data_IF_635936653555
#
_entry.id   IF_635936653555
#
_cell.length_a   1.000
_cell.length_b   1.000
_cell.length_c   1.000
_cell.angle_alpha   90.00
_cell.angle_beta   90.00
_cell.angle_gamma   90.00
#
_symmetry.space_group_name_H-M   'P 1'
#
loop_
_entity.id
_entity.type
_entity.pdbx_description
1 polymer ?
#
# COMPACT_ATOMS: atom_id res chain seq x y z
N UNK A 1 16.96 -25.01 74.54
CA UNK A 1 16.05 -25.63 74.42
C UNK A 1 14.56 -24.30 74.76
N UNK A 2 14.03 -24.49 73.73
CA UNK A 2 12.56 -24.09 73.18
C UNK A 2 11.97 -23.66 72.02
N UNK A 3 11.69 -24.64 71.13
CA UNK A 3 10.76 -24.72 70.21
C UNK A 3 9.81 -23.51 70.54
N UNK A 4 9.72 -22.19 68.95
CA UNK A 4 8.12 -22.43 68.20
C UNK A 4 8.34 -22.27 66.89
N UNK A 5 7.55 -23.31 66.75
CA UNK A 5 6.84 -22.97 65.44
C UNK A 5 5.97 -22.30 65.33
N UNK A 6 5.68 -21.57 63.75
CA UNK A 6 4.92 -20.68 63.37
C UNK A 6 4.75 -21.14 61.60
N UNK A 7 3.94 -21.11 61.11
CA UNK A 7 3.29 -22.00 60.14
C UNK A 7 3.46 -21.11 58.53
N UNK A 8 3.48 -21.48 57.82
CA UNK A 8 3.10 -21.34 56.14
C UNK A 8 2.60 -19.95 56.13
N UNK A 9 2.81 -19.22 55.07
CA UNK A 9 1.68 -18.60 54.15
C UNK A 9 2.52 -18.49 53.21
N UNK A 10 2.44 -19.26 51.78
CA UNK A 10 2.66 -18.56 50.59
C UNK A 10 2.03 -17.77 49.52
N UNK A 11 2.71 -16.19 49.62
CA UNK A 11 2.14 -15.69 49.09
C UNK A 11 2.36 -15.49 47.60
N UNK A 12 1.63 -16.27 46.62
CA UNK A 12 1.53 -16.27 45.47
C UNK A 12 1.16 -15.16 44.56
N UNK A 13 2.09 -14.25 44.10
CA UNK A 13 2.01 -13.07 43.66
C UNK A 13 1.72 -13.13 42.73
N UNK A 14 0.13 -13.34 41.71
CA UNK A 14 -0.38 -13.23 40.81
C UNK A 14 0.48 -11.97 39.84
N UNK A 15 0.98 -12.00 39.11
CA UNK A 15 1.61 -11.75 38.29
C UNK A 15 -0.17 -10.43 37.47
N UNK A 16 -0.48 -9.81 37.96
CA UNK A 16 -1.19 -8.81 37.05
C UNK A 16 -0.46 -8.25 35.72
N UNK A 17 -0.07 -9.08 34.89
CA UNK A 17 0.41 -8.63 33.79
C UNK A 17 -1.05 -7.77 33.12
N UNK A 18 -0.85 -6.61 33.25
CA UNK A 18 -1.49 -5.73 32.64
C UNK A 18 -1.10 -5.91 31.17
N UNK A 19 -2.12 -6.70 30.65
CA UNK A 19 -2.22 -6.52 29.47
C UNK A 19 -2.96 -5.65 28.57
N UNK A 20 -2.82 -4.13 28.59
CA UNK A 20 -3.60 -3.53 27.53
C UNK A 20 -3.88 -4.01 26.89
N UNK A 21 -4.77 -4.52 26.12
CA UNK A 21 -5.51 -5.08 25.28
C UNK A 21 -5.32 -3.44 23.88
N UNK A 22 -4.43 -3.71 23.00
CA UNK A 22 -4.37 -2.76 21.96
C UNK A 22 -5.51 -3.07 21.51
N UNK A 23 -6.60 -2.43 21.96
CA UNK A 23 -8.50 -2.14 21.10
C UNK A 23 -7.76 -2.22 19.63
N UNK A 24 -7.45 -3.37 18.35
CA UNK A 24 -8.22 -3.27 16.85
C UNK A 24 -8.81 -2.06 16.79
N UNK A 25 -8.43 -1.24 16.33
CA UNK A 25 -8.85 0.41 15.56
C UNK A 25 -9.28 -0.83 14.38
N UNK A 26 -10.46 -1.33 14.18
CA UNK A 26 -11.10 -1.66 13.01
C UNK A 26 -11.98 -0.98 12.82
N UNK A 27 -11.92 0.09 11.27
CA UNK A 27 -12.74 0.27 10.19
C UNK A 27 -13.31 1.75 10.21
N UNK A 28 -13.42 2.72 11.07
CA UNK A 28 -14.06 3.37 11.08
C UNK A 28 -13.32 5.33 10.52
N UNK A 29 -12.21 4.85 10.76
CA UNK A 29 -11.28 6.10 11.35
C UNK A 29 -10.56 6.76 9.60
N UNK A 30 -10.11 5.85 9.36
CA UNK A 30 -9.13 5.73 7.59
C UNK A 30 -9.87 6.29 6.33
N UNK A 31 -11.13 6.38 6.32
CA UNK A 31 -12.08 6.95 5.04
C UNK A 31 -11.94 5.52 4.23
N UNK A 32 -12.54 5.77 2.44
CA UNK A 32 -13.04 4.38 2.02
C UNK A 32 -11.19 5.06 0.80
N UNK A 33 -10.89 3.74 1.10
CA UNK A 33 -9.99 3.65 -0.32
C UNK A 33 -9.87 3.63 -1.32
N UNK A 34 -9.19 4.74 -2.22
CA UNK A 34 -9.82 4.32 -3.59
C UNK A 34 -8.58 4.47 -4.14
N UNK A 35 -8.23 3.40 -5.28
CA UNK A 35 -7.34 3.25 -6.09
C UNK A 35 -7.09 3.36 -7.44
N UNK A 36 -6.31 4.26 -8.69
CA UNK A 36 -6.50 4.20 -9.82
C UNK A 36 -4.49 4.18 -10.59
N UNK A 37 -5.32 4.01 -12.03
CA UNK A 37 -4.23 4.72 -12.92
C UNK A 37 -4.07 5.79 -13.15
N UNK A 38 -3.24 6.45 -12.68
CA UNK A 38 -2.81 8.00 -13.16
C UNK A 38 -2.52 8.12 -14.64
N UNK A 39 -3.19 8.85 -16.09
CA UNK A 39 -3.33 9.07 -16.88
C UNK A 39 -1.59 9.50 -17.28
N UNK A 40 -0.84 9.84 -16.89
CA UNK A 40 0.24 10.38 -16.89
C UNK A 40 0.10 11.62 -18.62
N UNK A 41 -0.96 11.85 -18.63
CA UNK A 41 -1.47 13.26 -19.86
C UNK A 41 -0.64 13.92 -19.67
N UNK A 42 -0.14 13.93 -21.30
CA UNK A 42 1.07 14.62 -21.62
C UNK A 42 2.82 14.23 -21.45
N UNK A 43 2.74 13.29 -20.88
CA UNK A 43 4.24 12.57 -20.35
C UNK A 43 4.04 11.25 -21.35
N UNK A 44 5.86 11.41 -21.23
CA UNK A 44 6.23 10.05 -22.14
C UNK A 44 6.17 8.92 -21.78
N UNK A 45 5.23 9.04 -20.24
CA UNK A 45 4.88 7.42 -19.60
C UNK A 45 3.36 7.50 -19.72
N UNK A 46 2.72 8.72 -21.21
CA UNK A 46 0.92 8.46 -20.66
C UNK A 46 0.36 7.40 -21.07
N UNK A 47 -0.47 6.99 -20.03
CA UNK A 47 -1.58 5.92 -20.55
C UNK A 47 -2.26 6.12 -21.56
N UNK A 48 -2.63 5.61 -22.88
CA UNK A 48 -3.56 6.59 -23.63
C UNK A 48 -4.99 5.27 -23.23
N UNK A 49 -5.06 4.49 -22.57
CA UNK A 49 -6.13 3.71 -22.67
C UNK A 49 -7.36 4.05 -21.44
N UNK A 50 -6.76 4.83 -20.45
CA UNK A 50 -7.23 5.40 -19.15
C UNK A 50 -7.64 6.70 -19.38
N UNK A 51 -8.98 7.67 -18.71
CA UNK A 51 -9.55 8.49 -18.48
C UNK A 51 -8.22 9.24 -18.11
N UNK A 52 -8.22 10.86 -18.64
CA UNK A 52 -7.12 11.60 -18.56
C UNK A 52 -7.77 12.36 -17.41
N UNK A 53 -9.10 12.73 -17.31
CA UNK A 53 -9.83 12.87 -15.30
C UNK A 53 -9.47 11.86 -14.85
N UNK A 54 -8.91 11.04 -14.21
CA UNK A 54 -8.62 9.63 -13.89
C UNK A 54 -8.06 10.30 -12.31
N UNK A 55 -8.67 10.37 -11.27
CA UNK A 55 -8.07 10.76 -9.83
C UNK A 55 -9.37 9.74 -8.30
N UNK A 56 -8.69 9.71 -7.64
CA UNK A 56 -9.18 9.65 -6.41
C UNK A 56 -10.90 9.31 -6.52
N UNK A 57 -11.27 10.58 -6.94
CA UNK A 57 -12.88 10.58 -7.31
C UNK A 57 -13.73 9.91 -8.04
N UNK A 58 -12.93 9.91 -9.27
CA UNK A 58 -12.99 9.45 -10.25
C UNK A 58 -12.52 8.06 -10.85
N UNK A 59 -12.21 7.40 -10.00
CA UNK A 59 -10.69 6.05 -10.22
C UNK A 59 -10.99 5.58 -11.35
N UNK A 60 -10.48 5.58 -12.91
CA UNK A 60 -10.51 4.46 -13.72
C UNK A 60 -9.17 3.45 -12.86
N UNK A 61 -9.67 2.16 -12.81
CA UNK A 61 -9.33 0.83 -12.53
C UNK A 61 -8.15 0.30 -13.36
N UNK A 62 -8.40 0.35 -14.57
CA UNK A 62 -7.99 0.15 -15.73
C UNK A 62 -7.20 0.40 -16.89
N UNK A 63 -5.79 -0.35 -17.01
CA UNK A 63 -5.22 -0.11 -18.32
C UNK A 63 -4.70 -1.19 -19.11
N UNK A 64 -4.55 -1.04 -20.52
CA UNK A 64 -3.48 -1.25 -21.18
C UNK A 64 -2.44 -1.15 -21.89
N UNK A 65 -1.51 -1.90 -21.02
CA UNK A 65 0.17 -1.29 -21.01
C UNK A 65 1.06 -2.23 -22.18
N UNK A 66 1.87 -1.39 -23.20
CA UNK A 66 2.67 -2.39 -23.39
C UNK A 66 4.13 -3.23 -22.78
N UNK A 67 4.46 -3.94 -22.40
CA UNK A 67 5.74 -5.01 -22.10
C UNK A 67 6.95 -3.63 -21.87
N UNK A 68 7.57 -3.36 -21.24
CA UNK A 68 8.69 -2.52 -21.10
C UNK A 68 9.71 -3.18 -21.87
N UNK A 69 10.64 -2.78 -22.63
CA UNK A 69 12.32 -3.75 -22.95
C UNK A 69 12.92 -4.32 -22.03
N UNK A 70 13.67 -5.17 -21.69
CA UNK A 70 14.47 -5.45 -20.46
C UNK A 70 15.47 -4.79 -19.90
N UNK A 71 15.31 -4.60 -18.50
CA UNK A 71 16.38 -3.85 -18.35
C UNK A 71 15.77 -2.04 -18.14
N UNK A 72 14.29 -1.52 -18.50
CA UNK A 72 13.87 -0.39 -19.28
C UNK A 72 12.82 -0.23 -18.11
N UNK A 73 12.21 1.15 -17.65
CA UNK A 73 11.06 1.47 -17.31
C UNK A 73 10.06 2.20 -18.20
N UNK A 74 10.15 1.82 -19.49
CA UNK A 74 9.50 3.39 -20.23
C UNK A 74 7.90 3.04 -20.60
N UNK A 75 7.61 2.07 -20.41
CA UNK A 75 6.22 1.57 -20.73
C UNK A 75 5.79 1.27 -18.84
N UNK A 76 6.34 2.24 -18.14
CA UNK A 76 5.61 2.09 -16.84
C UNK A 76 4.33 2.56 -16.58
N UNK A 77 3.37 2.33 -15.36
CA UNK A 77 1.75 2.46 -14.72
C UNK A 77 2.13 3.47 -13.72
N UNK A 78 1.76 4.33 -13.52
CA UNK A 78 1.41 5.37 -11.93
C UNK A 78 0.18 4.53 -11.64
N UNK A 79 0.36 3.82 -10.60
CA UNK A 79 -1.08 3.90 -9.62
C UNK A 79 -1.02 4.42 -8.46
N UNK A 80 -1.91 5.43 -8.44
CA UNK A 80 -2.31 6.37 -7.40
C UNK A 80 -3.08 5.94 -7.08
N UNK A 81 -3.51 6.21 -5.72
CA UNK A 81 -4.61 5.79 -4.24
C UNK A 81 -4.65 7.06 -3.41
N UNK A 82 -5.49 7.25 -2.80
CA UNK A 82 -5.96 7.74 -1.53
C UNK A 82 -7.20 6.98 -0.51
N UNK A 83 -7.19 8.21 1.00
CA UNK A 83 -8.68 7.41 1.79
C UNK A 83 -9.33 8.42 1.30
N UNK A 84 -10.45 8.28 1.03
CA UNK A 84 -11.70 9.64 1.15
C UNK A 84 -12.97 9.42 2.14
N UNK A 85 -12.89 10.65 2.74
CA UNK A 85 -14.15 10.25 4.26
C UNK A 85 -14.41 11.99 3.81
N UNK A 86 -15.90 12.02 3.73
CA UNK A 86 -16.83 12.99 2.98
C UNK A 86 -16.43 14.21 2.27
N UNK A 87 -15.61 13.21 1.08
CA UNK A 87 -14.80 14.25 -0.13
C UNK A 87 -13.70 14.83 0.63
N UNK A 88 -12.79 14.36 1.67
CA UNK A 88 -11.70 15.11 2.05
C UNK A 88 -10.67 13.57 2.23
N UNK A 89 -9.38 13.97 1.39
CA UNK A 89 -8.13 12.56 1.06
C UNK A 89 -7.57 12.65 3.15
N UNK A 90 -7.87 11.53 3.63
CA UNK A 90 -6.66 11.47 5.04
C UNK A 90 -6.09 10.52 4.78
N UNK A 91 -5.03 10.85 6.00
CA UNK A 91 -3.79 10.27 5.93
C UNK A 91 -3.90 8.66 6.74
N UNK A 92 -2.86 7.72 6.78
CA UNK A 92 -2.50 6.98 7.54
C UNK A 92 -1.82 5.50 6.19
N UNK A 93 -1.39 4.67 7.61
CA UNK A 93 -0.46 3.58 7.14
C UNK A 93 -1.35 2.76 6.17
N UNK A 94 -0.71 2.95 4.75
CA UNK A 94 -1.20 2.23 3.50
C UNK A 94 -0.26 0.98 2.63
N UNK A 95 -1.00 0.26 1.82
CA UNK A 95 0.01 -0.79 1.38
C UNK A 95 -0.66 -0.93 -0.01
N UNK A 96 0.37 -1.36 -1.20
CA UNK A 96 0.17 -1.42 -2.54
C UNK A 96 0.77 -2.98 -2.35
N UNK A 97 -0.37 -3.85 -2.73
CA UNK A 97 0.39 -5.38 -2.71
C UNK A 97 0.09 -5.86 -4.45
N UNK A 98 0.75 -6.05 -5.07
CA UNK A 98 0.99 -6.58 -6.36
C UNK A 98 0.68 -7.95 -6.55
N UNK A 99 0.02 -8.52 -7.91
CA UNK A 99 -0.10 -10.02 -7.53
C UNK A 99 -0.19 -10.27 -9.44
N UNK A 100 0.14 -11.44 -9.64
CA UNK A 100 0.16 -12.19 -11.53
C UNK A 100 1.29 -11.64 -12.25
N UNK A 101 1.33 -11.10 -12.99
CA UNK A 101 2.66 -10.36 -13.94
C UNK A 101 3.29 -9.41 -13.31
N UNK A 102 4.15 -8.51 -14.27
CA UNK A 102 4.83 -7.41 -13.53
C UNK A 102 5.79 -7.06 -12.38
N UNK A 103 5.82 -6.23 -11.69
CA UNK A 103 6.43 -6.07 -10.76
C UNK A 103 6.02 -4.40 -10.13
N UNK A 104 6.06 -4.27 -8.70
CA UNK A 104 6.02 -2.90 -7.96
C UNK A 104 7.44 -2.39 -7.95
N UNK A 105 7.95 -1.46 -9.16
CA UNK A 105 8.88 -0.95 -9.68
C UNK A 105 9.76 0.23 -8.34
N UNK A 106 8.57 0.98 -8.03
CA UNK A 106 9.15 2.09 -7.09
C UNK A 106 8.15 2.22 -5.99
N UNK A 107 8.84 2.47 -4.68
CA UNK A 107 8.35 3.02 -3.38
C UNK A 107 8.99 3.80 -2.89
N UNK A 108 9.02 4.95 -2.28
CA UNK A 108 7.93 5.51 -3.06
C UNK A 108 8.31 5.80 -4.74
N UNK A 109 7.40 6.67 -5.12
CA UNK A 109 7.75 6.99 -6.67
C UNK A 109 9.10 7.96 -7.01
N UNK A 110 9.74 7.32 -7.34
CA UNK A 110 10.93 8.85 -7.29
C UNK A 110 10.76 9.95 -7.91
N UNK A 111 9.72 10.36 -8.21
CA UNK A 111 9.48 11.69 -8.79
C UNK A 111 9.62 13.03 -7.19
N UNK A 112 10.05 12.45 -6.01
CA UNK A 112 10.33 13.69 -5.38
C UNK A 112 9.34 13.69 -4.66
N UNK A 113 7.83 13.13 -4.42
CA UNK A 113 6.54 13.14 -3.81
C UNK A 113 6.49 11.98 -3.51
N UNK A 114 6.28 11.53 -1.98
CA UNK A 114 6.04 10.19 -1.72
C UNK A 114 5.45 10.08 -0.21
N UNK A 115 5.68 9.43 0.41
CA UNK A 115 5.16 9.22 1.78
C UNK A 115 6.57 9.42 2.84
N UNK A 116 6.13 9.56 3.97
CA UNK A 116 7.29 9.88 5.16
C UNK A 116 8.09 9.03 5.54
N UNK A 117 7.88 7.78 5.15
CA UNK A 117 8.63 6.59 5.47
C UNK A 117 7.62 5.56 4.34
N UNK A 118 8.72 4.69 3.45
CA UNK A 118 8.00 3.55 2.47
C UNK A 118 9.09 2.25 2.50
N UNK A 119 8.60 1.66 2.37
CA UNK A 119 9.24 0.20 2.12
C UNK A 119 8.83 -0.93 1.22
N UNK A 120 9.66 -1.15 0.01
CA UNK A 120 9.67 -1.63 -0.76
C UNK A 120 9.94 -3.47 -0.65
N UNK A 121 9.29 -4.47 -0.88
CA UNK A 121 9.76 -5.55 -0.47
C UNK A 121 8.95 -7.14 -1.51
N UNK A 122 9.64 -7.41 -1.22
CA UNK A 122 9.41 -9.04 -2.16
C UNK A 122 8.54 -10.08 -0.99
N UNK A 123 7.70 -10.66 -0.97
CA UNK A 123 7.04 -11.37 0.09
C UNK A 123 6.77 -12.79 -0.28
N UNK A 124 7.10 -12.80 -1.37
CA UNK A 124 6.82 -14.64 -2.18
C UNK A 124 8.62 -15.04 -2.39
N UNK A 125 9.06 -14.20 -2.32
CA UNK A 125 10.57 -14.75 -2.43
C UNK A 125 11.46 -15.23 -3.93
N UNK A 126 10.31 -14.81 -5.35
CA UNK A 126 10.33 -15.02 -6.78
C UNK A 126 11.64 -14.20 -7.09
N UNK A 127 11.94 -12.39 -6.23
CA UNK A 127 12.85 -12.15 -6.44
C UNK A 127 12.57 -10.53 -7.10
N UNK A 128 10.74 -10.30 -7.17
CA UNK A 128 9.98 -9.80 -7.33
C UNK A 128 9.44 -8.60 -6.23
N UNK A 129 9.44 -7.59 -6.10
CA UNK A 129 9.24 -6.61 -5.06
C UNK A 129 7.46 -6.34 -5.80
N UNK A 130 6.65 -7.20 -4.52
CA UNK A 130 5.27 -7.20 -4.56
C UNK A 130 4.52 -6.38 -3.55
N UNK A 131 5.25 -6.25 -2.48
CA UNK A 131 4.73 -5.22 -1.19
C UNK A 131 5.41 -3.71 -1.30
N UNK A 132 4.63 -2.87 -1.30
CA UNK A 132 5.25 -1.49 -1.05
C UNK A 132 3.91 -0.94 0.18
N UNK A 133 4.60 -0.74 1.42
CA UNK A 133 4.36 0.20 2.70
C UNK A 133 4.72 1.44 2.68
N UNK A 134 3.58 2.12 3.31
CA UNK A 134 3.73 3.90 3.40
C UNK A 134 3.14 4.31 4.60
N UNK A 135 3.80 4.97 5.32
CA UNK A 135 3.60 5.14 6.62
C UNK A 135 2.19 6.65 6.46
N UNK A 136 1.97 7.33 4.96
CA UNK A 136 1.73 8.39 5.12
C UNK A 136 1.58 8.72 3.46
N UNK A 137 0.82 9.52 3.11
CA UNK A 137 0.92 10.54 2.16
C UNK A 137 2.07 11.47 2.28
N UNK A 138 2.58 12.34 1.34
CA UNK A 138 3.03 13.80 1.61
C UNK A 138 2.13 14.86 1.56
N UNK A 139 2.61 15.99 1.83
CA UNK A 139 2.18 17.29 1.21
C UNK A 139 3.12 18.23 1.43
N UNK A 140 3.73 18.31 0.44
CA UNK A 140 4.31 19.23 -0.35
C UNK A 140 4.52 20.44 -1.13
N UNK A 141 3.03 20.59 -1.49
CA UNK A 141 2.72 21.51 -2.59
C UNK A 141 1.78 21.52 -3.35
N UNK A 142 3.10 20.39 -4.21
CA UNK A 142 2.58 20.05 -5.91
C UNK A 142 1.49 19.24 -5.86
N UNK A 143 1.25 19.37 -7.38
CA UNK A 143 0.07 18.08 -7.97
C UNK A 143 0.73 16.75 -7.70
N UNK A 144 -0.28 16.06 -7.52
CA UNK A 144 -0.54 14.85 -6.72
C UNK A 144 0.26 14.53 -4.69
N UNK A 145 -0.07 15.21 -4.87
CA UNK A 145 -0.25 15.85 -3.22
C UNK A 145 -1.23 15.07 -2.56
N UNK A 146 -0.89 14.49 -1.29
CA UNK A 146 -2.37 13.41 -0.34
C UNK A 146 -2.80 12.13 -1.39
N UNK A 147 -1.96 12.00 -1.60
CA UNK A 147 -2.12 10.73 -2.53
C UNK A 147 -0.77 9.87 -2.09
N UNK A 148 -1.37 8.39 -2.49
CA UNK A 148 0.09 7.73 -2.23
C UNK A 148 0.42 6.90 -3.89
N UNK A 149 1.87 6.95 -4.18
CA UNK A 149 2.09 6.70 -5.01
C UNK A 149 2.92 5.19 -5.24
N UNK A 150 2.32 4.54 -6.38
CA UNK A 150 3.67 3.48 -6.92
C UNK A 150 3.94 3.10 -8.17
N UNK A 151 5.20 2.98 -8.38
CA UNK A 151 5.72 2.97 -10.66
C UNK A 151 5.29 1.40 -10.21
N UNK A 152 4.57 0.93 -11.51
CA UNK A 152 4.18 -0.39 -11.98
C UNK A 152 5.13 -0.55 -13.26
N UNK A 153 5.98 -2.03 -13.28
CA UNK A 153 6.78 -2.12 -14.39
C UNK A 153 6.64 -3.66 -15.32
N UNK A 154 6.89 -3.85 -16.25
CA UNK A 154 6.57 -5.31 -16.57
C UNK A 154 7.51 -5.54 -17.56
N UNK A 155 8.38 -6.04 -17.48
CA UNK A 155 9.28 -6.80 -18.55
C UNK A 155 9.33 -8.35 -19.00
N UNK A 156 8.93 -8.93 -18.41
CA UNK A 156 8.34 -10.30 -18.37
C UNK A 156 7.58 -10.85 -19.25
N UNK A 157 6.79 -11.80 -19.11
CA UNK A 157 5.69 -12.30 -20.06
C UNK A 157 4.48 -11.21 -19.77
N UNK A 158 3.10 -11.17 -21.06
CA UNK A 158 2.14 -10.81 -21.14
C UNK A 158 1.36 -11.65 -20.00
N UNK A 159 0.24 -10.80 -20.00
CA UNK A 159 -0.47 -11.53 -18.70
C UNK A 159 -1.11 -9.71 -17.93
N UNK A 160 -1.95 -10.54 -17.11
CA UNK A 160 -2.82 -9.27 -15.97
C UNK A 160 -1.63 -9.07 -14.60
N UNK A 161 -1.59 -7.91 -14.10
CA UNK A 161 -0.99 -7.09 -12.90
C UNK A 161 -2.01 -6.84 -12.15
N UNK A 162 -2.33 -7.61 -11.04
CA UNK A 162 -3.56 -6.57 -10.15
C UNK A 162 -2.99 -6.20 -8.70
N UNK A 163 -2.97 -5.00 -9.05
CA UNK A 163 -2.45 -4.39 -7.45
C UNK A 163 -3.93 -3.81 -6.32
N UNK A 164 -3.45 -3.86 -5.02
CA UNK A 164 -4.02 -4.29 -4.52
C UNK A 164 -4.29 -3.00 -3.14
N UNK A 165 -4.44 -1.66 -3.44
CA UNK A 165 -4.42 -0.59 -2.49
C UNK A 165 -5.26 -0.60 -1.01
N UNK A 166 -4.36 -0.62 0.30
CA UNK A 166 -5.47 -0.97 1.43
C UNK A 166 -4.92 -0.15 2.27
N UNK A 167 -5.55 0.20 3.54
CA UNK A 167 -5.51 0.99 4.84
C UNK A 167 -4.17 -0.16 5.84
N UNK A 168 -3.15 0.05 5.81
CA UNK A 168 -2.12 -1.06 6.56
C UNK A 168 -1.47 -1.09 7.82
N UNK A 169 -2.23 -0.67 8.90
CA UNK A 169 -1.84 0.12 10.17
C UNK A 169 -0.66 -1.03 10.64
N UNK A 170 -0.40 -2.19 10.43
CA UNK A 170 0.61 -3.44 10.92
C UNK A 170 1.82 -3.73 9.88
N UNK A 171 1.60 -2.98 9.01
CA UNK A 171 2.57 -3.22 7.92
C UNK A 171 2.81 -4.05 7.06
N UNK A 172 1.61 -5.19 7.09
CA UNK A 172 1.60 -6.63 6.49
C UNK A 172 1.10 -7.15 4.76
N UNK A 173 0.50 -6.02 4.82
CA UNK A 173 -0.03 -6.26 3.15
C UNK A 173 -1.32 -5.89 3.72
N UNK A 174 -2.08 -6.06 2.22
CA UNK A 174 -3.35 -6.20 2.02
C UNK A 174 -4.05 -7.22 2.29
N UNK A 175 -3.72 -8.76 2.97
CA UNK A 175 -4.50 -9.45 2.46
C UNK A 175 -5.70 -9.62 4.07
N UNK A 176 -5.24 -9.22 5.40
CA UNK A 176 -6.26 -9.20 6.27
C UNK A 176 -6.92 -8.13 6.22
N UNK A 177 -7.46 -6.74 5.41
CA UNK A 177 -7.43 -5.73 5.17
C UNK A 177 -8.49 -5.66 4.80
N UNK A 178 -10.04 -4.76 5.31
CA UNK A 178 -10.78 -4.64 5.19
C UNK A 178 -11.34 -3.44 4.36
N UNK A 179 -10.77 -2.16 4.03
CA UNK A 179 -10.55 -0.67 3.58
C UNK A 179 -9.79 -1.03 2.25
N UNK A 180 -10.07 -1.43 1.13
CA UNK A 180 -9.48 -2.12 0.13
C UNK A 180 -9.97 -1.32 -1.30
N UNK A 181 -8.27 -0.85 -2.49
CA UNK A 181 -9.29 -0.91 -3.55
C UNK A 181 -8.31 -1.44 -4.43
N UNK A 182 -8.59 -1.41 -5.78
CA UNK A 182 -7.99 -2.39 -7.13
C UNK A 182 -7.55 -1.93 -7.79
N UNK A 183 -6.72 -1.69 -8.58
CA UNK A 183 -6.64 -1.63 -9.98
C UNK A 183 -6.23 -3.09 -10.92
N UNK A 184 -6.12 -2.68 -12.03
CA UNK A 184 -5.72 -4.13 -12.82
C UNK A 184 -5.30 -3.41 -14.17
N UNK A 185 -3.87 -4.10 -14.38
CA UNK A 185 -3.01 -3.89 -15.98
C UNK A 185 -3.40 -4.89 -16.63
N UNK A 186 -3.21 -4.74 -17.73
CA UNK A 186 -3.09 -6.18 -19.20
C UNK A 186 -1.53 -5.31 -19.51
N UNK A 187 -0.67 -6.40 -19.42
CA UNK A 187 0.56 -6.39 -20.32
C UNK A 187 0.82 -7.19 -21.57
N UNK A 188 0.48 -6.12 -22.50
CA UNK A 188 0.58 -6.59 -23.88
C UNK A 188 1.95 -6.54 -24.91
N UNK A 189 2.20 -7.51 -25.59
CA UNK A 189 3.30 -7.18 -26.35
C UNK A 189 2.66 -6.56 -27.65
#
# INVERSE_FOLDING_TARGET
MIKRISYVALAALALVGSSTGIASAEGETIGRAASYVNPDTGAATENPNVNPNSECETPDRTDTQQISPPGTTTNNVHNDACFLKFGKRVNGPASFQSSGVGVISACPDPDGTGPEFSRLTDTNGDGRADLCYMSAFQTTGLPGDREYHTRLNNTGPAGTQRVVFCSDANANGCRDETNKSSIAIKWVR
#
